data_IF_998089130730
#
_entry.id   IF_998089130730
#
_cell.length_a   1.000
_cell.length_b   1.000
_cell.length_c   1.000
_cell.angle_alpha   90.00
_cell.angle_beta   90.00
_cell.angle_gamma   90.00
#
_symmetry.space_group_name_H-M   'P 1'
#
loop_
_entity.id
_entity.type
_entity.pdbx_description
1 polymer ?
#
# COMPACT_ATOMS: atom_id res chain seq x y z
N UNK A 1 -26.66 -1.51 6.85
CA UNK A 1 -25.80 -0.65 5.94
C UNK A 1 -24.27 -0.92 5.95
N UNK A 2 -23.80 -0.21 5.39
CA UNK A 2 -22.71 -0.37 4.13
C UNK A 2 -22.06 0.58 3.78
N UNK A 3 -20.40 1.36 4.83
CA UNK A 3 -19.87 2.08 4.91
C UNK A 3 -18.46 2.01 4.38
N UNK A 4 -18.32 3.15 3.50
CA UNK A 4 -16.21 3.42 3.83
C UNK A 4 -16.33 4.64 4.87
N UNK A 5 -15.10 4.57 5.91
CA UNK A 5 -14.65 5.08 6.75
C UNK A 5 -13.55 5.87 6.55
N UNK A 6 -13.62 7.10 6.61
CA UNK A 6 -12.54 8.01 6.42
C UNK A 6 -12.07 9.37 7.17
N UNK A 7 -11.26 10.00 7.34
CA UNK A 7 -11.00 10.95 8.38
C UNK A 7 -10.86 12.29 7.00
N UNK A 8 -11.47 13.35 7.56
CA UNK A 8 -11.73 14.99 6.73
C UNK A 8 -11.09 14.56 5.65
N UNK A 9 -9.66 14.52 5.41
CA UNK A 9 -9.20 14.93 3.98
C UNK A 9 -8.65 13.55 3.34
N UNK A 10 -8.12 13.05 4.16
CA UNK A 10 -7.84 11.56 3.81
C UNK A 10 -9.02 10.40 2.92
N UNK A 11 -8.21 9.83 1.61
CA UNK A 11 -9.07 9.68 0.74
C UNK A 11 -10.43 9.85 -0.04
N UNK A 12 -10.64 11.10 0.27
CA UNK A 12 -11.75 11.82 -0.44
C UNK A 12 -12.29 11.81 -1.51
N UNK A 13 -11.28 11.73 -2.65
CA UNK A 13 -11.50 11.59 -4.15
C UNK A 13 -11.55 10.25 -4.14
N UNK A 14 -10.61 8.89 -3.77
CA UNK A 14 -10.86 7.86 -4.08
C UNK A 14 -12.45 7.02 -3.31
N UNK A 15 -12.94 7.73 -1.97
CA UNK A 15 -13.81 7.24 -1.11
C UNK A 15 -15.28 7.59 -2.22
N UNK A 16 -15.39 8.95 -2.43
CA UNK A 16 -16.61 9.26 -2.85
C UNK A 16 -16.24 8.42 -4.59
N UNK A 17 -15.52 8.69 -5.45
CA UNK A 17 -15.19 7.71 -6.56
C UNK A 17 -16.51 5.87 -6.63
N UNK A 18 -15.80 6.06 -5.66
CA UNK A 18 -16.14 4.65 -4.84
C UNK A 18 -18.05 4.46 -4.99
N UNK A 19 -18.35 5.25 -3.65
CA UNK A 19 -19.31 5.86 -3.75
C UNK A 19 -20.57 5.60 -4.93
N UNK A 20 -19.91 6.56 -6.06
CA UNK A 20 -20.57 6.94 -6.53
C UNK A 20 -20.60 5.68 -7.56
N UNK A 21 -20.22 4.87 -8.03
CA UNK A 21 -19.92 4.13 -8.91
C UNK A 21 -20.03 2.26 -8.45
N UNK A 22 -20.09 2.78 -7.14
CA UNK A 22 -21.09 1.00 -6.50
C UNK A 22 -22.15 0.87 -7.04
N UNK A 23 -22.44 -0.38 -7.18
CA UNK A 23 -24.08 -0.80 -7.01
C UNK A 23 -24.55 -1.54 -6.08
N UNK A 24 -23.55 -1.93 -4.90
CA UNK A 24 -24.03 -2.48 -3.90
C UNK A 24 -24.55 -1.84 -2.28
N UNK A 25 -24.87 0.07 -2.88
CA UNK A 25 -25.19 0.57 -1.85
C UNK A 25 -24.24 1.34 -0.75
N UNK A 26 -22.79 1.04 -1.36
CA UNK A 26 -22.07 0.98 -0.47
C UNK A 26 -21.70 3.16 0.03
N UNK A 27 -22.08 3.46 1.27
CA UNK A 27 -22.17 5.09 1.53
C UNK A 27 -20.90 5.61 2.04
N UNK A 28 -20.53 6.54 2.35
CA UNK A 28 -19.43 7.30 2.88
C UNK A 28 -19.50 7.83 4.50
N UNK A 29 -19.03 7.90 5.48
CA UNK A 29 -18.78 8.53 6.65
C UNK A 29 -17.72 9.64 6.86
N UNK A 30 -17.84 10.33 7.37
CA UNK A 30 -16.56 10.90 7.92
C UNK A 30 -16.53 11.27 9.50
N UNK A 31 -14.89 10.68 10.08
CA UNK A 31 -15.33 9.84 11.25
C UNK A 31 -14.83 11.90 12.27
N UNK A 32 -14.45 12.83 11.81
CA UNK A 32 -14.29 13.87 11.98
C UNK A 32 -15.54 14.82 12.64
N UNK A 33 -16.74 14.03 11.55
CA UNK A 33 -17.77 15.18 11.85
C UNK A 33 -18.92 14.55 13.07
N UNK A 34 -19.27 13.34 12.76
CA UNK A 34 -20.48 12.38 13.13
C UNK A 34 -20.30 11.19 13.79
N UNK A 35 -20.48 10.50 15.18
CA UNK A 35 -20.44 9.51 15.47
C UNK A 35 -20.59 8.37 14.32
N UNK A 36 -20.41 7.88 13.93
CA UNK A 36 -20.69 6.54 12.52
C UNK A 36 -21.65 5.68 13.55
N UNK A 37 -23.13 5.41 12.55
CA UNK A 37 -24.12 5.06 13.01
C UNK A 37 -23.55 3.11 13.04
N UNK A 38 -24.10 2.58 13.14
CA UNK A 38 -23.91 0.73 13.50
C UNK A 38 -24.14 0.39 12.21
N UNK A 39 -23.56 -0.28 11.67
CA UNK A 39 -23.25 -0.99 10.19
C UNK A 39 -22.99 -2.50 10.39
N UNK A 40 -23.89 -3.06 9.45
CA UNK A 40 -23.27 -4.65 8.67
C UNK A 40 -21.65 -4.85 8.37
N UNK A 41 -21.22 -3.47 7.43
CA UNK A 41 -20.14 -4.01 7.10
C UNK A 41 -19.74 -2.40 6.77
N UNK A 42 -18.01 -2.13 7.27
CA UNK A 42 -17.57 -1.00 7.89
C UNK A 42 -16.32 -1.34 6.88
N UNK A 43 -15.88 -0.17 5.77
CA UNK A 43 -13.91 -0.44 4.91
C UNK A 43 -13.27 0.78 5.79
N UNK A 44 -12.68 0.47 7.04
CA UNK A 44 -12.03 1.99 7.48
C UNK A 44 -10.87 2.41 6.06
N UNK A 45 -10.84 3.24 5.67
CA UNK A 45 -9.92 4.00 4.77
C UNK A 45 -9.13 5.00 5.41
N UNK A 46 -7.92 3.80 6.09
CA UNK A 46 -7.49 4.24 6.64
C UNK A 46 -7.22 5.02 8.39
N UNK A 47 -8.52 4.62 8.40
CA UNK A 47 -9.11 5.77 9.94
C UNK A 47 -9.31 4.52 10.92
N UNK A 48 -9.15 5.02 11.99
CA UNK A 48 -9.00 4.17 13.03
C UNK A 48 -9.98 4.43 14.52
N UNK A 49 -11.08 5.51 14.01
CA UNK A 49 -12.05 5.88 14.69
C UNK A 49 -12.73 4.57 15.24
N UNK A 50 -13.36 4.42 16.64
CA UNK A 50 -14.37 4.13 16.94
C UNK A 50 -15.44 3.42 16.14
N UNK A 51 -16.15 2.21 15.44
CA UNK A 51 -17.27 1.76 15.28
C UNK A 51 -17.67 0.79 15.75
N UNK A 52 -19.00 0.80 15.63
CA UNK A 52 -20.25 -0.44 15.65
C UNK A 52 -20.28 -0.74 14.48
N UNK A 53 -19.51 -2.15 14.05
CA UNK A 53 -19.95 -2.72 12.79
C UNK A 53 -19.98 -4.59 13.25
N UNK A 54 -21.41 -5.31 12.57
CA UNK A 54 -21.13 -6.88 12.49
C UNK A 54 -19.69 -7.56 11.59
N UNK A 55 -19.41 -6.28 11.27
CA UNK A 55 -18.00 -6.59 9.95
C UNK A 55 -16.99 -5.33 9.54
N UNK A 56 -15.72 -5.10 10.31
CA UNK A 56 -14.75 -4.30 9.65
C UNK A 56 -13.62 -4.83 8.80
N UNK A 57 -13.65 -4.48 7.77
CA UNK A 57 -12.05 -4.57 7.00
C UNK A 57 -11.53 -3.21 7.09
N UNK A 58 -9.83 -4.00 7.47
CA UNK A 58 -8.54 -3.09 7.87
C UNK A 58 -9.35 -2.66 9.39
N UNK A 59 -8.88 -3.81 10.03
CA UNK A 59 -9.14 -3.96 11.47
C UNK A 59 -7.87 -2.41 12.25
N UNK A 60 -7.64 -1.46 13.33
CA UNK A 60 -7.89 -0.79 13.99
C UNK A 60 -6.18 -1.54 14.02
N UNK A 61 -5.80 -2.69 14.53
CA UNK A 61 -4.30 -3.25 15.01
C UNK A 61 -3.49 -3.31 13.53
N UNK A 62 -4.14 -3.82 12.06
CA UNK A 62 -3.62 -4.05 10.95
C UNK A 62 -3.25 -2.31 10.17
N UNK A 63 -3.84 -1.31 10.65
CA UNK A 63 -3.63 0.40 10.30
C UNK A 63 -2.39 0.28 11.23
N UNK A 64 -2.19 0.40 12.68
CA UNK A 64 -1.12 0.52 13.05
C UNK A 64 -0.04 -0.40 12.99
N UNK A 65 -0.10 -1.03 12.39
CA UNK A 65 0.72 -2.11 12.05
C UNK A 65 1.90 -1.18 11.04
N UNK A 66 1.14 -0.89 9.79
CA UNK A 66 1.71 -0.36 8.40
C UNK A 66 2.12 0.73 9.28
N UNK A 67 1.16 2.08 9.79
CA UNK A 67 1.53 3.14 10.07
C UNK A 67 2.57 3.23 11.05
N UNK A 68 3.26 2.33 11.57
CA UNK A 68 4.67 2.34 12.17
C UNK A 68 5.47 1.88 11.40
N UNK A 69 6.23 2.41 10.59
CA UNK A 69 6.90 1.31 9.14
C UNK A 69 8.39 1.43 9.61
N UNK A 70 9.27 1.68 11.08
CA UNK A 70 10.14 1.36 11.82
C UNK A 70 9.84 -0.44 12.33
N UNK A 71 8.41 -0.72 12.60
CA UNK A 71 8.52 -1.45 13.27
C UNK A 71 8.31 -2.59 11.96
N UNK A 72 7.23 -2.24 10.88
CA UNK A 72 6.76 -3.20 9.93
C UNK A 72 7.72 -3.17 9.32
N UNK A 73 9.03 -2.12 8.54
CA UNK A 73 10.47 -2.49 8.20
C UNK A 73 10.83 -3.77 8.82
N UNK A 74 10.97 -3.81 10.44
CA UNK A 74 11.42 -4.77 11.14
C UNK A 74 11.32 -6.40 10.41
N UNK A 75 9.79 -6.83 10.00
CA UNK A 75 8.96 -7.51 9.40
C UNK A 75 9.48 -8.38 8.34
N UNK A 76 9.35 -6.96 7.56
CA UNK A 76 9.73 -6.93 5.80
C UNK A 76 11.02 -7.31 5.59
N UNK A 77 11.74 -6.99 7.00
CA UNK A 77 13.78 -7.58 6.87
C UNK A 77 13.71 -8.95 7.49
N UNK A 78 12.99 -9.08 8.04
CA UNK A 78 12.81 -10.88 8.54
C UNK A 78 13.07 -12.43 7.58
N UNK A 79 12.07 -11.26 6.77
CA UNK A 79 10.96 -12.17 5.37
C UNK A 79 12.05 -11.81 4.33
N UNK A 80 12.98 -11.10 4.17
CA UNK A 80 13.94 -10.68 2.70
C UNK A 80 12.90 -9.70 1.59
N UNK A 81 11.82 -9.32 2.12
CA UNK A 81 10.26 -8.57 1.47
C UNK A 81 11.44 -7.07 0.95
N UNK A 82 11.95 -6.31 2.06
CA UNK A 82 12.61 -5.45 1.65
C UNK A 82 14.23 -5.18 1.31
N UNK A 83 14.76 -3.78 1.35
CA UNK A 83 16.52 -3.71 1.15
C UNK A 83 16.37 -4.41 2.40
N UNK A 84 17.99 -4.62 2.48
CA UNK A 84 18.90 -4.87 3.76
C UNK A 84 18.76 -3.58 4.12
N UNK A 85 17.88 -3.60 6.25
CA UNK A 85 17.94 -2.98 7.07
C UNK A 85 18.60 -2.94 8.23
N UNK A 86 19.14 -1.57 8.48
CA UNK A 86 19.64 -1.90 10.23
C UNK A 86 18.80 -0.67 10.63
N UNK A 87 19.18 -1.26 11.93
CA UNK A 87 18.51 -0.16 13.10
C UNK A 87 19.02 0.20 14.17
N UNK A 88 20.42 -0.34 14.02
CA UNK A 88 21.42 0.30 14.93
C UNK A 88 22.89 1.46 14.25
N UNK A 89 23.25 1.98 14.48
CA UNK A 89 24.13 3.03 13.74
C UNK A 89 25.44 2.44 12.98
N UNK A 90 26.11 1.39 14.26
CA UNK A 90 26.82 0.57 14.56
C UNK A 90 27.37 0.09 12.99
N UNK A 91 25.97 -0.73 12.93
CA UNK A 91 25.75 -1.96 11.94
C UNK A 91 25.86 -1.50 10.26
N UNK A 92 25.10 -0.24 10.22
CA UNK A 92 24.87 0.61 8.96
C UNK A 92 25.95 0.32 8.04
N UNK A 93 26.13 -0.26 6.77
CA UNK A 93 26.35 -0.16 5.17
C UNK A 93 25.99 0.58 4.78
N UNK A 94 27.33 1.26 3.77
CA UNK A 94 27.38 2.46 2.79
C UNK A 94 27.52 2.23 1.39
N UNK A 95 26.43 2.84 0.32
CA UNK A 95 25.70 3.79 0.53
C UNK A 95 24.39 3.16 1.29
N UNK A 96 24.19 3.99 1.64
CA UNK A 96 22.74 4.36 2.65
C UNK A 96 21.17 5.08 2.66
N UNK A 97 20.33 4.43 2.89
CA UNK A 97 19.66 5.42 3.02
C UNK A 97 18.71 5.83 4.42
N UNK A 98 18.57 7.01 5.23
CA UNK A 98 18.23 7.08 6.43
C UNK A 98 17.09 7.77 6.60
N UNK A 99 15.82 6.99 7.52
CA UNK A 99 14.33 7.66 7.60
C UNK A 99 14.71 7.83 9.24
N UNK A 100 13.72 8.47 9.47
CA UNK A 100 12.93 8.76 10.56
C UNK A 100 11.84 7.56 10.89
N UNK A 101 11.50 6.81 12.47
CA UNK A 101 9.90 6.05 12.44
C UNK A 101 8.72 6.78 11.57
N UNK A 102 8.55 7.93 11.96
CA UNK A 102 7.21 8.96 11.12
C UNK A 102 7.86 9.40 10.30
N UNK A 103 7.39 9.11 8.81
CA UNK A 103 7.39 9.68 7.30
C UNK A 103 6.62 9.75 6.55
N UNK A 104 5.95 11.01 5.66
CA UNK A 104 5.39 10.72 4.95
C UNK A 104 5.88 11.81 3.52
N UNK A 105 5.32 10.98 2.23
CA UNK A 105 5.24 11.75 0.99
C UNK A 105 6.85 11.63 0.52
N UNK A 106 8.01 10.88 1.51
CA UNK A 106 8.94 11.32 0.69
C UNK A 106 9.91 12.23 0.96
N UNK A 107 9.19 12.34 1.99
CA UNK A 107 10.26 13.75 3.11
C UNK A 107 10.53 12.75 4.26
N UNK A 108 11.74 13.86 4.57
CA UNK A 108 13.13 13.21 5.68
C UNK A 108 13.55 11.91 5.07
N UNK A 109 14.26 12.28 3.94
CA UNK A 109 14.94 10.86 3.73
C UNK A 109 16.48 11.46 3.34
N UNK A 110 17.49 10.85 4.11
CA UNK A 110 18.76 11.55 3.74
C UNK A 110 19.31 10.08 3.39
N UNK A 111 20.33 10.61 2.12
CA UNK A 111 21.47 9.34 1.65
C UNK A 111 22.45 9.73 2.00
N UNK A 112 23.19 8.58 2.49
CA UNK A 112 24.72 8.90 3.55
C UNK A 112 25.34 7.43 2.81
N UNK A 113 26.36 8.37 2.43
CA UNK A 113 27.64 7.74 1.88
C UNK A 113 28.99 7.30 2.40
N UNK A 114 29.23 7.59 3.81
CA UNK A 114 29.75 7.21 5.16
C UNK A 114 29.16 7.70 6.58
N UNK A 115 30.10 7.24 7.60
CA UNK A 115 29.50 7.56 9.39
C UNK A 115 29.43 9.59 9.14
N UNK A 116 30.43 10.13 8.77
CA UNK A 116 29.76 11.62 9.21
C UNK A 116 28.57 11.72 8.40
N UNK A 117 28.18 11.95 7.62
CA UNK A 117 26.59 11.93 6.66
C UNK A 117 25.50 11.09 7.67
N UNK A 118 25.60 9.99 8.11
CA UNK A 118 24.75 8.98 9.00
C UNK A 118 24.35 9.50 10.13
N UNK A 119 25.53 9.89 10.54
CA UNK A 119 25.48 10.70 12.00
C UNK A 119 24.48 12.09 11.97
N UNK A 120 25.13 12.80 10.50
CA UNK A 120 23.93 14.26 10.58
C UNK A 120 22.63 13.52 10.22
N UNK A 121 22.45 12.98 9.65
CA UNK A 121 20.81 12.32 9.27
C UNK A 121 20.01 11.91 10.31
N UNK A 122 21.07 10.95 11.50
CA UNK A 122 20.47 10.41 12.73
C UNK A 122 19.75 11.22 13.64
N UNK A 123 20.82 12.30 13.66
CA UNK A 123 20.39 13.64 14.36
C UNK A 123 19.10 14.75 13.95
N UNK A 124 19.19 14.39 12.78
CA UNK A 124 17.58 15.50 11.99
C UNK A 124 16.70 14.36 12.48
N UNK A 125 16.36 13.21 12.87
CA UNK A 125 15.29 12.40 12.82
C UNK A 125 14.62 13.06 14.03
N UNK A 126 15.11 13.12 15.34
CA UNK A 126 14.96 13.40 16.35
C UNK A 126 13.68 12.48 17.03
N UNK A 127 14.28 11.20 16.64
CA UNK A 127 13.30 10.22 16.95
C UNK A 127 13.92 8.98 16.11
N UNK A 128 13.43 7.51 16.34
CA UNK A 128 13.82 6.45 15.98
C UNK A 128 13.92 6.57 14.53
N UNK A 129 15.31 5.68 14.19
CA UNK A 129 14.93 5.50 12.84
C UNK A 129 15.39 4.39 12.27
N UNK A 130 15.39 4.04 10.94
CA UNK A 130 16.05 2.84 10.24
C UNK A 130 17.13 3.61 9.23
N UNK A 131 17.99 2.81 9.15
CA UNK A 131 18.56 2.69 7.41
C UNK A 131 18.62 1.29 6.87
N UNK A 132 18.48 1.93 5.66
CA UNK A 132 18.37 0.69 4.72
C UNK A 132 19.19 1.09 3.44
N UNK A 133 19.83 0.19 2.60
CA UNK A 133 20.39 -0.01 1.41
C UNK A 133 20.30 0.73 0.42
N UNK A 134 20.89 1.32 0.10
CA UNK A 134 20.52 2.35 -1.26
C UNK A 134 20.34 1.97 -2.45
N UNK A 135 19.24 1.55 -3.09
CA UNK A 135 19.22 0.45 -4.04
C UNK A 135 18.66 1.65 -5.49
N UNK A 136 19.54 1.86 -6.26
CA UNK A 136 19.46 2.02 -7.15
C UNK A 136 18.30 1.40 -8.21
N UNK A 137 16.97 1.67 -8.47
CA UNK A 137 15.97 1.14 -8.63
C UNK A 137 16.16 1.64 -10.05
N UNK A 138 15.21 0.86 -11.05
CA UNK A 138 15.21 0.84 -12.55
C UNK A 138 13.81 0.65 -12.63
N UNK A 139 12.89 0.46 -11.63
CA UNK A 139 11.25 0.35 -11.80
C UNK A 139 10.72 1.08 -10.63
N UNK A 140 9.53 1.45 -10.06
CA UNK A 140 8.68 1.08 -9.18
C UNK A 140 6.80 1.23 -9.52
N UNK A 141 6.57 0.44 -8.51
CA UNK A 141 4.71 0.19 -8.97
C UNK A 141 4.32 0.37 -7.42
N UNK A 142 3.20 0.56 -7.73
CA UNK A 142 1.91 0.43 -6.83
C UNK A 142 0.85 -0.84 -7.10
N UNK A 143 1.03 -2.00 -6.47
CA UNK A 143 0.18 -2.91 -6.41
C UNK A 143 -1.05 -2.72 -5.23
N UNK A 144 -2.13 -3.22 -5.77
CA UNK A 144 -3.27 -2.76 -5.56
C UNK A 144 -4.31 -3.86 -5.03
N UNK A 145 -4.76 -4.14 -3.92
CA UNK A 145 -4.30 -5.78 -3.25
C UNK A 145 -5.90 -5.79 -1.92
N UNK A 146 -6.94 -6.10 -2.19
CA UNK A 146 -7.95 -6.55 -1.66
C UNK A 146 -8.72 -8.15 -1.65
N UNK A 147 -8.63 -8.31 -0.52
CA UNK A 147 -8.75 -9.79 -0.15
C UNK A 147 -7.87 -10.25 -0.45
N UNK A 148 -6.40 -9.93 0.08
CA UNK A 148 -5.56 -10.83 -0.78
C UNK A 148 -4.43 -11.06 -2.26
N UNK A 149 -5.64 -10.31 -2.88
CA UNK A 149 -5.64 -10.35 -4.45
C UNK A 149 -5.48 -8.97 -5.20
N UNK A 150 -5.04 -8.83 -6.13
CA UNK A 150 -4.39 -8.22 -7.13
C UNK A 150 -5.61 -7.53 -7.95
N UNK A 151 -5.92 -6.29 -7.14
CA UNK A 151 -7.04 -5.62 -8.23
C UNK A 151 -6.41 -4.34 -9.40
N UNK A 152 -5.42 -4.27 -9.29
CA UNK A 152 -4.83 -3.12 -10.09
C UNK A 152 -3.72 -3.15 -9.77
N UNK A 153 -2.99 -2.90 -10.86
CA UNK A 153 -1.25 -2.20 -10.57
C UNK A 153 -1.33 -1.01 -11.40
N UNK A 154 -0.31 -0.05 -10.84
CA UNK A 154 0.34 1.20 -11.45
C UNK A 154 1.80 1.32 -11.34
N UNK A 155 2.63 0.99 -12.24
CA UNK A 155 3.52 2.23 -12.31
C UNK A 155 4.11 3.19 -12.33
N UNK A 156 4.83 3.51 -11.40
CA UNK A 156 5.17 5.18 -11.16
C UNK A 156 6.45 5.58 -11.94
N UNK A 157 6.53 6.82 -12.16
CA UNK A 157 7.45 7.42 -13.33
C UNK A 157 7.76 8.32 -12.43
N UNK A 158 8.81 9.20 -12.61
CA UNK A 158 9.70 10.12 -11.85
C UNK A 158 9.56 11.46 -12.18
N UNK A 159 9.46 12.66 -11.91
CA UNK A 159 9.65 13.89 -12.52
C UNK A 159 10.86 14.18 -12.94
N UNK A 160 11.87 13.73 -12.09
CA UNK A 160 13.71 13.57 -12.20
C UNK A 160 13.92 11.99 -12.15
N UNK A 161 14.48 11.57 -13.04
CA UNK A 161 15.21 10.38 -13.11
C UNK A 161 16.06 10.00 -12.35
N UNK A 162 16.86 10.95 -11.72
CA UNK A 162 17.87 10.87 -10.78
C UNK A 162 17.62 11.01 -9.33
N UNK A 163 15.68 11.51 -8.74
CA UNK A 163 15.12 11.04 -7.89
C UNK A 163 15.52 9.66 -7.13
N UNK A 164 16.18 9.85 -5.69
CA UNK A 164 15.74 8.74 -5.17
C UNK A 164 14.66 8.23 -4.67
N UNK A 165 13.54 9.42 -4.22
CA UNK A 165 11.86 9.15 -4.03
C UNK A 165 11.21 9.71 -5.39
N UNK A 166 10.55 8.66 -5.97
CA UNK A 166 9.57 8.62 -6.99
C UNK A 166 8.34 8.61 -6.33
N UNK A 167 7.46 10.03 -5.75
CA UNK A 167 6.70 10.81 -5.42
C UNK A 167 5.86 11.52 -6.01
N UNK A 168 4.70 11.32 -6.05
CA UNK A 168 3.28 12.09 -6.29
C UNK A 168 3.74 13.93 -6.30
N UNK A 169 4.22 13.83 -5.36
CA UNK A 169 4.44 15.35 -4.83
C UNK A 169 5.57 16.09 -5.03
N UNK A 170 6.49 15.60 -5.71
CA UNK A 170 7.39 15.78 -6.42
C UNK A 170 7.63 15.95 -7.59
N UNK A 171 6.39 15.55 -8.29
CA UNK A 171 5.87 15.80 -9.46
C UNK A 171 5.82 14.04 -10.68
N UNK A 172 5.91 13.13 -9.50
CA UNK A 172 5.66 11.88 -10.14
C UNK A 172 4.43 11.45 -10.44
N UNK A 173 4.10 10.52 -11.65
CA UNK A 173 2.56 10.01 -12.08
C UNK A 173 2.79 8.99 -12.04
N UNK A 174 1.72 8.06 -11.74
CA UNK A 174 1.34 6.44 -11.87
C UNK A 174 0.64 6.68 -13.44
N UNK A 175 1.19 5.48 -13.88
CA UNK A 175 0.79 4.37 -15.42
C UNK A 175 -0.52 3.24 -15.13
N UNK A 176 -1.19 3.62 -15.39
CA UNK A 176 -1.78 1.67 -15.19
C UNK A 176 -0.88 0.82 -15.91
N UNK A 177 -0.87 -0.18 -15.37
CA UNK A 177 -0.59 -1.52 -16.30
C UNK A 177 -1.30 -2.55 -16.56
N UNK A 178 -1.73 -2.53 -17.94
CA UNK A 178 -2.33 -4.13 -17.84
C UNK A 178 -2.35 -5.15 -17.68
N UNK A 179 -3.47 -5.78 -16.93
CA UNK A 179 -3.12 -7.29 -16.03
C UNK A 179 -2.26 -8.35 -16.93
N UNK A 180 -2.19 -8.41 -18.09
CA UNK A 180 -1.17 -9.45 -18.83
C UNK A 180 0.30 -8.94 -18.61
N UNK A 181 0.50 -7.70 -18.47
CA UNK A 181 2.11 -6.89 -18.46
C UNK A 181 2.23 -6.90 -17.04
N UNK A 182 1.63 -7.09 -15.91
CA UNK A 182 2.14 -7.15 -14.61
C UNK A 182 2.99 -7.53 -14.16
N UNK A 183 4.33 -7.38 -13.80
CA UNK A 183 5.79 -7.90 -13.62
C UNK A 183 5.44 -9.08 -12.37
N UNK A 184 5.22 -10.43 -12.60
CA UNK A 184 5.06 -11.58 -11.43
C UNK A 184 6.25 -11.46 -10.61
N UNK A 185 7.62 -11.11 -10.49
CA UNK A 185 8.31 -11.26 -9.22
C UNK A 185 7.81 -9.71 -8.28
N UNK A 186 7.00 -8.76 -8.83
CA UNK A 186 6.03 -7.92 -8.27
C UNK A 186 5.16 -7.64 -7.42
N UNK A 187 4.44 -9.11 -8.62
CA UNK A 187 3.23 -9.23 -7.57
C UNK A 187 3.32 -10.34 -6.61
N UNK A 188 4.30 -11.38 -6.34
CA UNK A 188 4.60 -12.28 -5.47
C UNK A 188 4.98 -11.37 -4.52
N UNK A 189 5.80 -10.27 -4.25
CA UNK A 189 6.62 -9.54 -3.30
C UNK A 189 5.68 -8.86 -2.79
N UNK A 190 4.18 -8.37 -3.13
CA UNK A 190 3.40 -7.11 -3.10
C UNK A 190 2.74 -8.02 -2.71
N UNK A 191 1.84 -8.94 -2.84
CA UNK A 191 0.96 -10.17 -2.00
C UNK A 191 1.73 -10.69 -0.87
N UNK A 192 3.10 -11.11 -0.62
CA UNK A 192 3.57 -11.44 0.40
C UNK A 192 3.63 -10.90 1.31
N UNK A 193 4.19 -9.40 1.51
CA UNK A 193 3.92 -8.16 2.26
C UNK A 193 3.00 -7.96 2.79
N UNK A 194 1.56 -8.05 1.81
CA UNK A 194 0.39 -7.21 1.86
C UNK A 194 0.04 -8.48 3.05
N UNK A 195 -0.04 -9.75 2.85
CA UNK A 195 -0.31 -10.90 3.95
C UNK A 195 0.18 -10.66 5.42
N UNK A 196 1.13 -10.43 5.33
CA UNK A 196 2.26 -9.75 6.26
C UNK A 196 1.43 -8.83 7.43
N UNK A 197 0.88 -7.68 6.58
CA UNK A 197 0.34 -6.43 7.26
C UNK A 197 -1.06 -6.69 7.95
N UNK A 198 -1.56 -7.95 7.48
CA UNK A 198 -2.96 -7.96 8.47
C UNK A 198 -4.22 -7.24 8.16
N UNK A 199 -3.67 -6.57 6.30
CA UNK A 199 -4.66 -5.73 6.26
C UNK A 199 -5.63 -6.47 5.02
N UNK A 200 -7.22 -5.87 4.81
CA UNK A 200 -8.46 -6.58 4.26
C UNK A 200 -8.47 -5.75 2.49
N UNK A 201 -7.64 -4.79 2.63
CA UNK A 201 -7.57 -3.54 1.51
C UNK A 201 -6.17 -2.89 1.54
N UNK A 202 -5.83 -2.85 0.47
CA UNK A 202 -4.20 -1.41 0.16
C UNK A 202 -3.64 -1.05 -0.48
N UNK A 203 -2.74 -0.70 -0.69
CA UNK A 203 -1.62 -0.08 -1.63
C UNK A 203 -0.18 -0.28 -1.30
N UNK A 204 0.57 -1.73 -2.13
CA UNK A 204 1.77 -2.24 -1.68
C UNK A 204 2.98 -1.15 -2.99
N UNK A 205 3.76 -0.34 -2.34
CA UNK A 205 4.64 0.37 -2.84
C UNK A 205 6.06 -0.55 -3.28
N UNK A 206 6.47 -0.78 -4.28
CA UNK A 206 7.44 -1.67 -4.64
C UNK A 206 8.68 -1.14 -5.22
N UNK A 207 9.67 -1.16 -5.25
CA UNK A 207 11.27 -1.08 -6.45
C UNK A 207 11.18 -1.98 -7.00
N UNK A 208 11.71 -1.60 -7.84
CA UNK A 208 12.65 -2.75 -8.20
C UNK A 208 13.93 -2.91 -9.02
N UNK A 209 14.91 -3.61 -8.82
CA UNK A 209 16.78 -3.76 -9.65
C UNK A 209 16.45 -4.99 -9.92
N UNK A 210 16.62 -5.38 -11.53
CA UNK A 210 16.80 -6.56 -12.51
C UNK A 210 15.52 -7.08 -11.99
N UNK A 211 15.76 -8.75 -11.65
CA UNK A 211 14.84 -9.51 -11.32
C UNK A 211 14.49 -9.08 -9.89
N UNK A 212 15.10 -8.79 -8.92
CA UNK A 212 14.65 -7.90 -7.45
C UNK A 212 13.53 -7.38 -7.34
N UNK A 213 12.67 -7.46 -6.51
CA UNK A 213 11.70 -6.86 -6.46
C UNK A 213 11.34 -6.18 -4.56
N UNK A 214 11.42 -5.17 -4.40
CA UNK A 214 11.70 -4.88 -2.83
C UNK A 214 10.27 -3.82 -2.03
N UNK A 215 9.95 -4.20 -1.46
CA UNK A 215 8.46 -3.21 -0.36
C UNK A 215 9.26 -2.28 0.06
N UNK A 216 9.14 -1.19 -0.06
CA UNK A 216 9.08 0.27 0.09
C UNK A 216 8.11 0.57 1.43
N UNK A 217 6.81 0.62 1.06
CA UNK A 217 5.94 0.84 1.85
C UNK A 217 4.43 0.34 1.84
N UNK A 218 3.40 0.05 2.88
CA UNK A 218 2.08 -0.45 2.69
C UNK A 218 1.47 0.84 3.12
N UNK A 219 -0.01 1.10 2.30
CA UNK A 219 -0.59 2.16 3.19
C UNK A 219 -2.49 1.52 2.77
N UNK A 220 -2.68 1.49 3.84
CA UNK A 220 -4.02 1.34 4.13
C UNK A 220 -5.24 2.52 3.63
N UNK A 221 -4.71 3.31 3.12
CA UNK A 221 -5.77 4.52 2.33
C UNK A 221 -5.12 4.92 0.96
N UNK A 222 -4.90 4.10 -0.11
CA UNK A 222 -4.29 4.34 -0.98
C UNK A 222 -5.37 5.24 -1.83
N UNK A 223 -4.18 5.93 -2.55
CA UNK A 223 -5.04 7.41 -3.50
C UNK A 223 -5.37 6.15 -5.32
N UNK A 224 -6.56 6.72 -5.48
CA UNK A 224 -7.44 5.81 -6.48
C UNK A 224 -7.32 7.17 -7.48
N UNK A 225 -6.24 8.07 -8.14
CA UNK A 225 -6.02 9.15 -9.32
C UNK A 225 -6.48 8.79 -10.56
N UNK A 226 -6.99 7.33 -10.94
CA UNK A 226 -6.96 7.15 -11.89
C UNK A 226 -8.80 6.71 -11.99
N UNK A 227 -10.08 6.93 -13.28
CA UNK A 227 -11.12 6.18 -13.14
C UNK A 227 -10.47 4.46 -13.39
N UNK A 228 -9.48 4.14 -13.92
CA UNK A 228 -9.28 2.38 -13.95
C UNK A 228 -9.28 2.20 -12.35
N UNK A 229 -8.23 2.40 -11.45
CA UNK A 229 -8.09 2.31 -10.34
C UNK A 229 -9.03 2.04 -9.65
N UNK A 230 -10.40 3.69 -9.39
CA UNK A 230 -11.86 3.24 -9.23
C UNK A 230 -12.67 2.38 -9.44
N UNK A 231 -12.41 1.95 -10.47
CA UNK A 231 -13.68 0.89 -11.03
C UNK A 231 -13.18 -0.45 -10.50
N UNK A 232 -11.59 -0.67 -10.45
CA UNK A 232 -10.89 -1.95 -10.12
C UNK A 232 -11.45 -2.07 -8.27
N UNK A 233 -11.47 -1.06 -7.76
CA UNK A 233 -11.61 -0.95 -6.19
C UNK A 233 -12.99 -1.30 -6.26
N UNK A 234 -14.00 -0.13 -6.60
CA UNK A 234 -15.56 -0.55 -6.67
C UNK A 234 -15.81 -2.16 -7.14
N UNK A 235 -15.49 -2.54 -8.05
CA UNK A 235 -15.76 -3.93 -8.14
C UNK A 235 -15.64 -4.68 -7.17
N UNK A 236 -14.37 -4.44 -6.78
CA UNK A 236 -13.82 -5.91 -5.27
C UNK A 236 -14.34 -5.09 -4.50
N UNK A 237 -14.94 -4.36 -3.66
CA UNK A 237 -15.90 -4.03 -3.02
C UNK A 237 -17.16 -4.26 -3.00
N UNK A 238 -17.70 -4.07 -4.24
CA UNK A 238 -18.92 -4.90 -4.29
C UNK A 238 -18.93 -6.39 -4.45
N UNK A 239 -17.87 -6.79 -4.90
CA UNK A 239 -17.87 -8.39 -4.77
C UNK A 239 -17.55 -8.69 -3.52
N UNK A 240 -17.08 -8.25 -2.19
CA UNK A 240 -17.07 -8.17 -0.97
C UNK A 240 -18.46 -8.37 -0.34
N UNK A 241 -19.26 -7.19 -0.80
CA UNK A 241 -20.65 -7.16 -0.36
C UNK A 241 -21.59 -8.16 -0.47
N UNK A 242 -21.22 -8.66 -1.90
CA UNK A 242 -22.27 -9.66 -2.69
C UNK A 242 -21.87 -11.22 -2.07
N UNK A 243 -20.70 -11.54 -1.89
CA UNK A 243 -20.41 -12.54 -1.59
C UNK A 243 -19.10 -13.01 -0.23
N UNK A 244 -19.14 -11.53 0.48
CA UNK A 244 -18.74 -11.61 2.10
C UNK A 244 -16.72 -11.48 1.87
N UNK A 245 -16.77 -11.20 2.68
CA UNK A 245 -15.35 -10.89 3.52
C UNK A 245 -14.29 -11.91 3.22
N UNK A 246 -14.40 -13.06 2.46
CA UNK A 246 -13.50 -14.16 2.74
C UNK A 246 -11.83 -14.18 2.23
N UNK A 247 -11.58 -14.15 2.48
CA UNK A 247 -10.12 -14.16 2.25
C UNK A 247 -9.80 -15.64 1.24
N UNK A 248 -9.14 -14.55 0.14
CA UNK A 248 -9.43 -15.19 -1.10
C UNK A 248 -7.92 -16.29 -0.82
N UNK A 249 -8.07 -17.65 -0.91
CA UNK A 249 -6.80 -18.72 -0.87
C UNK A 249 -5.56 -18.18 -2.42
N UNK A 250 -4.54 -18.19 -2.33
CA UNK A 250 -4.32 -18.21 -3.71
C UNK A 250 -4.16 -19.61 -4.23
N UNK A 251 -4.46 -19.80 -5.33
CA UNK A 251 -4.37 -21.24 -5.61
C UNK A 251 -2.65 -21.89 -5.90
N UNK A 252 -2.84 -23.39 -5.98
CA UNK A 252 -1.43 -23.63 -5.93
C UNK A 252 -0.64 -23.28 -7.22
N UNK A 253 -1.42 -23.49 -8.38
CA UNK A 253 -0.50 -23.27 -9.96
C UNK A 253 0.17 -21.90 -9.67
N UNK A 254 1.38 -22.28 -10.24
CA UNK A 254 2.31 -20.77 -10.40
C UNK A 254 2.15 -20.51 -11.77
N UNK A 255 0.71 -19.31 -11.83
CA UNK A 255 0.82 -18.66 -12.80
C UNK A 255 0.22 -17.02 -12.35
N UNK A 256 0.21 -15.95 -12.95
CA UNK A 256 -0.04 -14.80 -12.52
C UNK A 256 -1.64 -14.88 -11.91
N UNK A 257 -2.68 -15.58 -12.88
CA UNK A 257 -4.22 -15.36 -12.78
C UNK A 257 -4.69 -15.94 -11.47
N UNK A 258 -3.69 -16.51 -10.66
CA UNK A 258 -4.34 -16.54 -9.07
C UNK A 258 -3.96 -15.49 -8.12
N UNK A 259 -2.74 -14.58 -8.56
CA UNK A 259 -3.12 -13.59 -7.71
C UNK A 259 -4.05 -12.63 -8.39
N UNK A 260 -4.84 -12.52 -9.23
CA UNK A 260 -5.68 -11.23 -9.57
C UNK A 260 -6.96 -11.87 -8.89
N UNK A 261 -7.77 -10.69 -8.62
CA UNK A 261 -9.03 -10.11 -7.63
C UNK A 261 -10.31 -11.67 -8.61
N UNK A 262 -10.63 -12.02 -8.31
CA UNK A 262 -12.22 -12.47 -8.85
C UNK A 262 -13.01 -11.51 -9.61
N UNK A 263 -13.45 -10.41 -8.89
CA UNK A 263 -13.67 -9.93 -9.77
C UNK A 263 -13.42 -8.52 -10.86
N UNK A 264 -12.08 -9.02 -11.02
CA UNK A 264 -11.80 -8.57 -12.20
C UNK A 264 -11.51 -9.21 -13.47
N UNK A 265 -11.12 -11.10 -12.75
CA UNK A 265 -10.85 -11.80 -13.70
C UNK A 265 -12.60 -11.93 -14.68
N UNK A 266 -13.30 -11.74 -13.92
CA UNK A 266 -14.95 -11.78 -14.85
C UNK A 266 -14.78 -11.14 -16.00
N UNK A 267 -14.28 -9.56 -15.77
CA UNK A 267 -14.08 -8.67 -17.38
C UNK A 267 -13.34 -8.89 -17.83
N UNK A 268 -12.57 -10.06 -17.66
CA UNK A 268 -11.16 -10.58 -18.94
C UNK A 268 -11.68 -11.76 -19.87
N UNK A 269 -12.85 -12.40 -19.27
CA UNK A 269 -13.30 -13.40 -20.09
C UNK A 269 -14.61 -12.85 -21.06
N UNK A 270 -14.48 -11.32 -20.97
CA UNK A 270 -15.63 -11.01 -22.05
C UNK A 270 -14.77 -10.24 -22.66
N UNK A 271 -13.59 -9.92 -22.74
CA UNK A 271 -12.77 -9.02 -24.28
C UNK A 271 -11.92 -10.20 -24.79
#
# INVERSE_FOLDING_TARGET
MIYLLRRRNLGKGSCNAIVASSTTGIGVFRSDLYYPPEADLVFRWGCTAPVRATSILNKVEAIHVVSDKLEFRKVLDTQGLCPKTWFQEEDVKFPAVVRPRTHHQGRRLWVCQDRPSLRAAISRCAEDFYASELINKTAEYRVFVVSGRVACVARKFPANPDAVAWNVYQGGRFENVRWDDWPLPVIKVAVRAFLLSGLDFGGVDIMVLGPKAYVLEINSAPSLTSPYRQRCFTKAFDWIVQKGKGFLPLGTRENYRKYIHPAIIERISDE
#
